data_IF_804952054944
#
_entry.id   IF_804952054944
#
_cell.length_a   1.000
_cell.length_b   1.000
_cell.length_c   1.000
_cell.angle_alpha   90.00
_cell.angle_beta   90.00
_cell.angle_gamma   90.00
#
_symmetry.space_group_name_H-M   'P 1'
#
loop_
_entity.id
_entity.type
_entity.pdbx_description
1 polymer ?
#
# COMPACT_ATOMS: atom_id res chain seq x y z
N UNK A 1 -3.09 21.29 -1.30
CA UNK A 1 -3.90 20.21 -1.51
C UNK A 1 -2.83 19.52 -1.50
N UNK A 2 -2.80 18.19 -1.46
CA UNK A 2 -1.71 17.07 -1.63
C UNK A 2 -2.73 16.16 -2.47
N UNK A 3 -1.69 15.59 -3.61
CA UNK A 3 -2.59 14.68 -4.47
C UNK A 3 -1.74 13.31 -4.55
N UNK A 4 -1.87 12.34 -4.02
CA UNK A 4 -1.52 11.34 -4.36
C UNK A 4 -2.26 10.16 -5.50
N UNK A 5 -1.08 9.94 -6.30
CA UNK A 5 -1.35 9.28 -7.68
C UNK A 5 -1.17 7.79 -7.08
N UNK A 6 -2.13 7.24 -8.21
CA UNK A 6 -2.14 5.50 -7.29
C UNK A 6 -2.14 4.20 -8.64
N UNK A 7 -0.89 4.68 -9.39
CA UNK A 7 -0.38 3.47 -10.52
C UNK A 7 -0.72 2.43 -10.34
N UNK A 8 -0.08 1.76 -9.16
CA UNK A 8 -0.28 0.56 -8.70
C UNK A 8 -1.30 -0.41 -8.31
N UNK A 9 -2.55 0.54 -8.10
CA UNK A 9 -4.20 -0.26 -8.21
C UNK A 9 -4.47 -0.45 -9.54
N UNK A 10 -4.39 1.13 -10.35
CA UNK A 10 -4.54 0.89 -11.86
C UNK A 10 -3.80 -0.46 -12.77
N UNK A 11 -2.60 -0.91 -12.28
CA UNK A 11 -2.17 -1.80 -12.70
C UNK A 11 -2.53 -3.09 -12.55
N UNK A 12 -3.16 -3.11 -10.90
CA UNK A 12 -3.35 -4.19 -10.10
C UNK A 12 -4.07 -5.49 -10.60
N UNK A 13 -5.46 -4.92 -11.60
CA UNK A 13 -6.60 -5.27 -11.98
C UNK A 13 -6.09 -5.51 -14.11
N UNK A 14 -4.88 -5.36 -14.60
CA UNK A 14 -5.06 -5.82 -15.41
C UNK A 14 -4.36 -7.40 -15.96
N UNK A 15 -5.23 -8.29 -16.87
CA UNK A 15 -5.20 -9.43 -17.10
C UNK A 15 -3.67 -10.04 -17.63
N UNK A 16 -2.94 -9.19 -18.59
CA UNK A 16 -1.79 -9.33 -18.84
C UNK A 16 -1.00 -8.53 -18.04
N UNK A 17 0.38 -9.28 -18.04
CA UNK A 17 1.68 -8.51 -17.05
C UNK A 17 2.14 -7.75 -17.91
N UNK A 18 2.56 -6.47 -17.18
CA UNK A 18 2.14 -5.37 -17.64
C UNK A 18 4.47 -5.67 -17.68
N UNK A 19 4.98 -5.63 -18.47
CA UNK A 19 6.97 -5.64 -18.43
C UNK A 19 7.34 -4.83 -17.81
N UNK A 20 8.11 -5.10 -16.60
CA UNK A 20 9.13 -4.32 -15.98
C UNK A 20 9.48 -3.00 -16.54
N UNK A 21 9.87 -2.87 -17.73
CA UNK A 21 10.39 -1.93 -18.52
C UNK A 21 9.53 -0.82 -18.44
N UNK A 22 7.90 -0.89 -18.86
CA UNK A 22 7.17 -0.19 -18.87
C UNK A 22 6.78 0.40 -17.99
N UNK A 23 6.24 -0.33 -16.71
CA UNK A 23 6.35 -0.16 -15.35
C UNK A 23 6.91 1.44 -14.64
N UNK A 24 8.48 1.08 -14.86
CA UNK A 24 9.57 1.57 -15.02
C UNK A 24 9.28 3.33 -15.64
N UNK A 25 9.54 3.33 -17.04
CA UNK A 25 8.96 4.18 -17.81
C UNK A 25 7.69 5.20 -17.50
N UNK A 26 6.67 4.02 -16.94
CA UNK A 26 5.66 5.23 -16.55
C UNK A 26 5.70 5.45 -15.14
N UNK A 27 5.90 5.00 -14.45
CA UNK A 27 6.67 5.56 -13.32
C UNK A 27 7.26 6.86 -13.12
N UNK A 28 8.36 6.62 -13.93
CA UNK A 28 9.28 7.94 -14.13
C UNK A 28 8.75 8.92 -15.03
N UNK A 29 7.37 8.69 -15.62
CA UNK A 29 6.59 10.05 -16.54
C UNK A 29 6.22 10.66 -15.26
N UNK A 30 5.59 9.93 -14.43
CA UNK A 30 4.84 10.35 -13.09
C UNK A 30 5.47 10.96 -12.24
N UNK A 31 6.88 10.76 -11.57
CA UNK A 31 7.62 11.53 -10.76
C UNK A 31 8.01 13.03 -11.69
N UNK A 32 7.36 13.51 -13.18
CA UNK A 32 8.07 14.40 -13.61
C UNK A 32 6.70 15.25 -13.14
N UNK A 33 5.91 15.27 -13.03
CA UNK A 33 4.41 15.76 -12.71
C UNK A 33 4.45 16.43 -11.43
N UNK A 34 4.84 15.73 -10.73
CA UNK A 34 5.05 16.36 -8.82
C UNK A 34 3.98 16.09 -8.06
N UNK A 35 3.42 15.09 -8.25
CA UNK A 35 2.73 14.53 -7.44
C UNK A 35 3.25 14.73 -6.18
N UNK A 36 2.56 15.09 -4.88
CA UNK A 36 2.98 14.67 -3.40
C UNK A 36 3.60 13.21 -2.99
N UNK A 37 2.65 12.38 -4.01
CA UNK A 37 3.01 10.73 -3.36
C UNK A 37 2.44 10.07 -4.49
N UNK A 38 2.96 8.89 -4.74
CA UNK A 38 3.01 7.91 -5.80
C UNK A 38 2.68 6.35 -5.37
N UNK A 39 1.71 5.82 -4.97
CA UNK A 39 1.59 4.83 -4.74
C UNK A 39 2.12 3.84 -5.75
N UNK A 40 3.16 3.14 -5.49
CA UNK A 40 4.36 2.84 -6.65
C UNK A 40 3.87 1.14 -6.99
N UNK A 41 3.36 0.28 -6.01
CA UNK A 41 4.35 -1.12 -5.70
C UNK A 41 3.42 -1.44 -4.84
N UNK A 42 3.80 -2.55 -4.53
CA UNK A 42 3.36 -4.06 -3.30
C UNK A 42 4.05 -5.12 -2.95
N UNK A 43 4.43 -5.15 -1.59
CA UNK A 43 5.30 -6.34 -1.05
C UNK A 43 4.38 -7.32 -0.65
N UNK A 44 3.22 -7.14 -1.08
CA UNK A 44 2.05 -8.49 -0.50
C UNK A 44 2.72 -10.08 -1.29
N UNK A 45 1.91 -10.94 -1.49
CA UNK A 45 2.16 -11.84 -2.32
C UNK A 45 2.14 -11.91 -3.45
N UNK A 46 2.94 -12.77 -3.99
CA UNK A 46 3.21 -12.73 -5.29
C UNK A 46 2.12 -13.70 -6.44
N UNK A 47 2.03 -14.60 -5.46
CA UNK A 47 0.88 -15.69 -5.99
C UNK A 47 -0.55 -14.99 -5.69
N UNK A 48 -0.70 -14.08 -5.28
CA UNK A 48 -2.17 -13.31 -5.05
C UNK A 48 -2.25 -11.95 -6.13
N UNK A 49 -0.69 -11.52 -6.11
CA UNK A 49 -0.79 -10.36 -7.25
C UNK A 49 0.37 -10.82 -7.89
N UNK A 50 -0.17 -10.98 -9.19
CA UNK A 50 1.20 -11.34 -9.68
C UNK A 50 1.71 -10.55 -10.91
N UNK A 51 0.85 -9.39 -10.72
CA UNK A 51 1.32 -8.04 -11.19
C UNK A 51 2.37 -6.79 -10.55
N UNK A 52 2.49 -7.00 -9.48
CA UNK A 52 3.10 -6.41 -8.69
C UNK A 52 4.49 -7.18 -8.14
N UNK A 53 4.90 -8.35 -9.11
CA UNK A 53 5.65 -9.58 -8.24
C UNK A 53 7.10 -8.93 -9.14
N UNK A 54 7.32 -7.59 -8.97
CA UNK A 54 8.19 -7.50 -9.92
C UNK A 54 8.58 -5.41 -9.19
N UNK A 55 7.80 -5.40 -7.94
CA UNK A 55 7.67 -4.03 -6.96
C UNK A 55 9.13 -3.40 -6.78
N UNK A 56 10.28 -4.75 -6.24
CA UNK A 56 11.74 -4.04 -5.90
C UNK A 56 12.40 -3.91 -7.12
N UNK A 57 11.78 -4.52 -8.35
CA UNK A 57 13.14 -4.07 -9.89
C UNK A 57 12.79 -3.00 -9.91
N UNK A 58 11.18 -1.97 -9.67
CA UNK A 58 10.94 -1.03 -10.49
C UNK A 58 10.74 -0.36 -9.46
N UNK A 59 11.85 -0.34 -8.22
CA UNK A 59 11.83 1.14 -7.07
C UNK A 59 13.37 1.16 -7.48
N UNK A 60 14.00 -0.26 -7.45
CA UNK A 60 15.46 0.08 -7.69
C UNK A 60 15.69 1.09 -9.19
N UNK A 61 15.00 0.96 -10.12
CA UNK A 61 15.54 0.98 -11.18
C UNK A 61 14.79 2.55 -11.81
N UNK A 62 13.51 3.02 -11.23
CA UNK A 62 13.37 4.25 -11.13
C UNK A 62 14.37 5.76 -10.82
N UNK A 63 14.08 6.66 -11.66
CA UNK A 63 14.75 7.80 -11.53
C UNK A 63 14.34 9.03 -10.14
N UNK A 64 14.37 8.43 -9.02
CA UNK A 64 14.07 9.78 -7.85
C UNK A 64 15.04 10.99 -8.09
N UNK A 65 16.00 10.78 -8.95
CA UNK A 65 16.70 12.86 -8.67
C UNK A 65 15.58 13.79 -9.41
N UNK A 66 15.99 14.90 -8.92
CA UNK A 66 15.56 16.05 -9.27
C UNK A 66 13.65 15.89 -8.67
N UNK A 67 13.63 14.62 -7.94
CA UNK A 67 12.15 14.96 -7.79
C UNK A 67 11.74 14.93 -6.33
N UNK A 68 10.81 15.62 -5.55
CA UNK A 68 10.26 15.60 -4.69
C UNK A 68 8.87 14.74 -3.80
N UNK A 69 8.62 14.20 -5.12
CA UNK A 69 7.55 13.31 -4.82
C UNK A 69 8.22 12.60 -3.83
N UNK A 70 7.10 11.36 -3.25
CA UNK A 70 7.47 10.28 -2.38
C UNK A 70 6.65 9.28 -2.89
N UNK A 71 7.49 8.10 -2.57
CA UNK A 71 6.95 6.43 -2.68
C UNK A 71 5.94 5.86 -1.45
N UNK A 72 5.02 5.47 -2.06
CA UNK A 72 4.22 4.56 -1.44
C UNK A 72 4.32 3.36 -1.61
N UNK A 73 4.12 2.03 -1.08
CA UNK A 73 4.14 0.98 -1.44
C UNK A 73 3.26 0.06 -0.44
N UNK A 74 2.29 -0.68 -0.84
CA UNK A 74 1.48 -1.76 0.17
C UNK A 74 1.89 -2.79 0.79
N UNK A 75 1.61 -2.83 1.67
CA UNK A 75 2.15 -4.32 2.77
C UNK A 75 0.80 -5.04 3.59
N UNK A 76 0.70 -6.12 3.48
CA UNK A 76 0.14 -7.19 3.93
C UNK A 76 0.54 -7.69 5.52
N UNK A 77 1.59 -7.26 5.48
CA UNK A 77 2.34 -8.10 6.73
C UNK A 77 3.32 -7.87 7.46
N UNK A 78 3.62 -8.76 8.14
CA UNK A 78 5.40 -8.05 8.77
C UNK A 78 5.88 -8.53 8.02
N UNK A 79 6.26 -9.62 7.06
CA UNK A 79 7.12 -9.85 6.00
C UNK A 79 7.50 -9.22 5.27
N UNK A 80 5.75 -8.73 4.36
CA UNK A 80 6.55 -7.38 3.29
C UNK A 80 6.91 -6.06 3.31
N UNK A 81 6.36 -5.90 4.94
CA UNK A 81 6.84 -4.63 5.51
C UNK A 81 8.56 -4.67 5.83
N UNK A 82 9.04 -5.73 6.62
CA UNK A 82 10.31 -6.03 6.57
C UNK A 82 11.16 -6.05 5.31
N UNK A 83 10.82 -6.44 4.07
CA UNK A 83 11.19 -6.00 2.98
C UNK A 83 11.33 -4.50 2.12
N UNK A 84 10.18 -4.40 2.56
CA UNK A 84 9.94 -2.28 1.96
C UNK A 84 10.61 -1.40 2.63
N UNK A 85 11.13 -2.09 3.74
CA UNK A 85 11.46 -0.74 4.58
C UNK A 85 13.11 -0.81 4.57
N UNK A 86 13.65 -1.80 3.57
CA UNK A 86 14.99 -1.75 2.75
C UNK A 86 15.57 -0.94 1.71
N UNK A 87 14.06 -0.28 1.01
CA UNK A 87 14.63 0.75 0.24
C UNK A 87 14.40 1.67 0.65
N UNK A 88 15.62 2.99 0.57
CA UNK A 88 15.82 4.31 0.94
C UNK A 88 14.51 4.97 0.22
N UNK A 89 14.47 4.75 -1.21
CA UNK A 89 13.23 5.27 -1.97
C UNK A 89 11.87 5.16 -1.24
N UNK A 90 11.29 4.70 -0.36
CA UNK A 90 10.03 4.62 0.39
C UNK A 90 9.89 5.46 1.44
N UNK A 91 9.06 6.09 1.38
CA UNK A 91 8.71 6.99 2.50
C UNK A 91 7.75 6.42 3.11
N UNK A 92 6.48 5.91 2.46
CA UNK A 92 5.37 5.28 3.30
C UNK A 92 5.11 3.86 2.89
N UNK A 93 4.78 3.03 4.15
CA UNK A 93 4.25 2.21 4.03
C UNK A 93 2.71 2.12 4.36
N UNK A 94 1.72 1.40 2.81
CA UNK A 94 0.54 1.38 3.12
C UNK A 94 -0.24 -0.06 3.84
N UNK A 95 -0.82 0.11 4.45
CA UNK A 95 -1.52 -1.38 5.59
C UNK A 95 -3.20 -0.99 5.13
N UNK A 96 -3.64 -1.90 4.56
CA UNK A 96 -4.92 -2.14 4.40
C UNK A 96 -5.57 -2.68 5.64
N UNK A 97 -6.49 -2.15 6.35
CA UNK A 97 -7.34 -2.32 7.20
C UNK A 97 -8.66 -1.71 7.36
N UNK A 98 -9.76 -2.48 7.64
CA UNK A 98 -10.92 -2.41 7.59
C UNK A 98 -11.31 -3.04 8.53
N UNK A 99 -12.85 -1.96 8.81
CA UNK A 99 -13.91 -2.15 9.45
C UNK A 99 -15.02 -3.17 9.86
N UNK A 100 -14.85 -3.97 8.40
CA UNK A 100 -15.65 -5.07 7.88
C UNK A 100 -14.98 -6.12 8.14
N UNK A 101 -15.02 -7.35 9.15
CA UNK A 101 -14.51 -8.61 9.57
C UNK A 101 -14.45 -9.43 8.26
N UNK A 102 -15.55 -9.55 7.50
CA UNK A 102 -15.93 -10.21 6.11
C UNK A 102 -14.83 -9.92 5.31
N UNK A 103 -14.58 -8.40 4.71
CA UNK A 103 -13.19 -7.94 4.00
C UNK A 103 -12.08 -7.90 4.58
N UNK A 104 -11.64 -8.10 5.67
CA UNK A 104 -10.18 -8.32 6.14
C UNK A 104 -10.06 -9.38 6.18
N UNK A 105 -10.66 -10.53 6.11
CA UNK A 105 -10.42 -11.93 6.07
C UNK A 105 -10.70 -12.03 4.71
N UNK A 106 -10.89 -11.36 3.70
CA UNK A 106 -11.07 -11.66 2.38
C UNK A 106 -9.72 -11.13 1.13
N UNK A 107 -9.51 -10.23 2.33
CA UNK A 107 -8.07 -9.05 1.67
C UNK A 107 -7.16 -9.33 1.80
N UNK A 108 -7.02 -9.86 3.19
CA UNK A 108 -5.61 -10.14 3.74
C UNK A 108 -5.66 -11.35 4.29
N UNK A 109 -6.45 -12.21 4.66
CA UNK A 109 -6.35 -13.45 5.35
C UNK A 109 -6.00 -13.31 7.22
N UNK A 110 -6.98 -12.12 7.42
CA UNK A 110 -6.89 -11.72 8.95
C UNK A 110 -7.93 -11.78 9.43
N UNK A 111 -8.26 -11.36 10.58
CA UNK A 111 -9.34 -10.50 11.83
C UNK A 111 -9.03 -9.54 11.75
N UNK A 112 -9.91 -8.81 12.41
CA UNK A 112 -9.80 -6.95 12.66
C UNK A 112 -9.05 -7.29 13.59
N UNK A 113 -8.92 -7.83 14.56
CA UNK A 113 -8.17 -7.83 15.82
C UNK A 113 -6.45 -8.34 15.35
N UNK A 114 -6.78 -9.73 14.36
CA UNK A 114 -4.84 -9.62 14.32
C UNK A 114 -4.09 -8.61 13.51
N UNK A 115 -5.26 -7.72 12.51
CA UNK A 115 -5.04 -6.81 11.75
C UNK A 115 -4.22 -5.72 12.43
N UNK A 116 -4.87 -5.16 13.49
CA UNK A 116 -4.79 -4.13 14.68
C UNK A 116 -3.22 -4.60 15.09
N UNK A 117 -2.60 -6.21 15.26
CA UNK A 117 -1.70 -6.35 16.58
C UNK A 117 -0.70 -6.09 15.06
N UNK A 118 -0.98 -6.55 13.60
CA UNK A 118 0.22 -6.60 12.52
C UNK A 118 0.38 -5.19 12.15
N UNK A 119 -0.78 -3.97 12.31
CA UNK A 119 -0.60 -2.59 12.19
C UNK A 119 0.15 -2.42 13.53
N UNK A 120 0.41 -2.21 14.50
CA UNK A 120 1.41 -2.00 15.56
C UNK A 120 2.63 -2.81 14.87
N UNK A 121 2.53 -3.63 14.76
CA UNK A 121 4.17 -4.34 14.84
C UNK A 121 5.11 -3.35 13.13
N UNK A 122 4.13 -3.04 12.42
CA UNK A 122 4.42 -2.72 11.48
C UNK A 122 4.71 -1.08 11.46
N UNK A 123 4.22 -0.08 12.42
CA UNK A 123 3.77 0.56 12.85
C UNK A 123 5.32 1.15 13.94
N UNK A 124 5.89 0.12 14.46
CA UNK A 124 7.12 -0.31 15.24
C UNK A 124 8.33 0.02 14.63
N UNK A 125 7.90 -1.36 13.14
CA UNK A 125 9.14 -1.32 12.20
C UNK A 125 8.93 0.19 11.59
N UNK A 126 8.25 0.71 10.92
CA UNK A 126 8.25 2.20 10.18
C UNK A 126 9.06 3.04 11.27
N UNK A 127 9.10 2.89 12.35
CA UNK A 127 9.49 4.15 13.54
C UNK A 127 10.86 4.24 13.25
N UNK A 128 11.30 2.96 13.53
CA UNK A 128 12.94 2.50 13.68
C UNK A 128 13.54 2.66 12.01
N UNK A 129 13.13 2.84 11.04
CA UNK A 129 13.11 2.79 9.82
C UNK A 129 13.13 3.95 9.29
N UNK A 130 12.55 4.92 10.09
CA UNK A 130 12.72 6.03 9.49
C UNK A 130 11.31 6.65 8.54
N UNK A 131 10.45 5.41 8.62
CA UNK A 131 9.25 5.66 7.55
C UNK A 131 8.04 5.74 8.58
N UNK A 132 7.22 6.38 7.45
CA UNK A 132 5.78 6.71 7.66
C UNK A 132 4.61 5.31 7.53
N UNK A 133 3.37 5.18 8.42
CA UNK A 133 2.80 4.21 7.80
C UNK A 133 1.74 4.92 7.49
N UNK A 134 0.81 4.51 6.44
CA UNK A 134 -0.75 4.39 5.91
C UNK A 134 -1.24 3.96 6.02
N UNK A 135 -2.45 3.93 7.01
CA UNK A 135 -3.58 3.27 7.23
C UNK A 135 -5.03 3.23 6.20
N UNK A 136 -5.04 2.32 5.82
CA UNK A 136 -6.75 2.82 4.88
C UNK A 136 -7.40 2.00 5.64
N UNK A 137 -8.55 3.11 5.76
CA UNK A 137 -9.82 2.17 6.76
C UNK A 137 -10.54 2.10 5.50
N UNK A 138 -10.45 1.20 5.33
CA UNK A 138 -11.63 0.54 3.89
C UNK A 138 -13.48 -0.23 5.06
N UNK A 139 -13.77 0.24 3.48
CA UNK A 139 -15.22 0.03 3.81
C UNK A 139 -16.14 0.57 5.29
N UNK A 140 -15.12 1.89 5.04
CA UNK A 140 -15.76 3.47 6.15
C UNK A 140 -16.77 4.09 5.72
N UNK A 141 -17.67 3.45 4.29
CA UNK A 141 -18.75 4.27 3.98
C UNK A 141 -19.81 3.30 3.60
N UNK A 142 -19.58 2.03 3.90
CA UNK A 142 -20.38 0.85 4.32
C UNK A 142 -19.83 -0.47 3.37
N UNK A 143 -20.64 -1.69 3.40
CA UNK A 143 -20.14 -2.71 2.78
C UNK A 143 -20.90 -3.44 1.61
N UNK A 144 -20.77 -4.33 1.55
CA UNK A 144 -21.43 -5.50 0.93
C UNK A 144 -21.60 -6.81 0.90
N UNK A 145 -20.91 -7.33 2.15
CA UNK A 145 -21.32 -7.75 3.31
C UNK A 145 -22.07 -7.91 4.19
N UNK A 146 -22.77 -7.23 4.18
CA UNK A 146 -24.13 -7.27 5.58
C UNK A 146 -23.28 -7.50 6.69
N UNK A 147 -22.38 -6.43 7.14
CA UNK A 147 -21.41 -6.20 8.19
C UNK A 147 -21.67 -5.17 8.88
N UNK A 148 -22.30 -5.06 9.83
CA UNK A 148 -22.47 -3.87 10.56
C UNK A 148 -21.42 -2.77 9.87
N UNK A 149 -22.56 -1.33 10.31
CA UNK A 149 -21.29 0.03 10.10
C UNK A 149 -22.05 1.08 10.21
N UNK A 150 -21.61 2.08 11.25
CA UNK A 150 -21.93 2.69 10.90
C UNK A 150 -20.94 4.55 11.23
N UNK A 151 -21.01 5.57 11.30
CA UNK A 151 -19.95 6.41 11.48
C UNK A 151 -19.52 6.89 12.57
N UNK A 152 -19.93 5.91 13.60
CA UNK A 152 -19.31 5.74 14.96
C UNK A 152 -18.32 4.26 15.52
N UNK A 153 -18.97 3.99 14.37
CA UNK A 153 -17.81 2.41 14.10
C UNK A 153 -16.51 2.80 13.55
N UNK A 154 -16.50 3.57 12.58
CA UNK A 154 -15.44 4.47 11.60
C UNK A 154 -14.52 5.37 12.75
N UNK A 155 -15.08 6.17 13.57
CA UNK A 155 -14.82 7.36 14.43
C UNK A 155 -13.91 6.18 15.03
N UNK A 156 -14.85 5.12 15.96
CA UNK A 156 -13.85 4.61 16.91
C UNK A 156 -12.54 4.13 16.09
N UNK A 157 -12.23 3.29 15.20
CA UNK A 157 -11.22 2.83 14.35
C UNK A 157 -10.47 3.86 13.61
N UNK A 158 -10.94 5.04 13.94
CA UNK A 158 -9.78 6.35 13.20
C UNK A 158 -9.04 6.78 14.25
N UNK A 159 -9.93 6.64 15.38
CA UNK A 159 -8.80 7.32 16.59
C UNK A 159 -7.79 6.08 17.23
#
# INVERSE_FOLDING_TARGET
MKIIECPRDAMQGFSKFIPTDKKINYINELLKVGFDTIDVGSFVSKEKIPQLADTSKVIKSINMNNTTTKLLVIVGNERGANEAVNFDEISYLGFPFSISETFQKRNINSSVKDSLKRLENIQNLCVKSNKKLVTYLSMAFGNPYGDEWSIYIVAHWAE
#
